data_IF_400844483423
#
_entry.id   IF_400844483423
#
_cell.length_a   1.000
_cell.length_b   1.000
_cell.length_c   1.000
_cell.angle_alpha   90.00
_cell.angle_beta   90.00
_cell.angle_gamma   90.00
#
_symmetry.space_group_name_H-M   'P 1'
#
loop_
_entity.id
_entity.type
_entity.pdbx_description
1 polymer ?
#
# COMPACT_ATOMS: atom_id res chain seq x y z
N UNK A 1 0.93 13.30 9.00
CA UNK A 1 0.62 12.03 8.21
C UNK A 1 0.58 11.92 7.08
N UNK A 2 1.33 11.75 5.78
CA UNK A 2 0.94 11.94 4.60
C UNK A 2 1.31 10.50 4.05
N UNK A 3 0.31 9.44 3.81
CA UNK A 3 0.31 8.23 3.18
C UNK A 3 0.67 9.06 1.79
N UNK A 4 1.21 9.67 1.11
CA UNK A 4 1.28 10.53 -0.11
C UNK A 4 1.77 9.76 -1.44
N UNK A 5 2.67 8.80 -0.88
CA UNK A 5 3.05 8.19 -1.95
C UNK A 5 2.43 6.43 -2.24
N UNK A 6 1.36 5.83 -1.07
CA UNK A 6 1.31 4.65 -1.07
C UNK A 6 0.01 4.32 -2.19
N UNK A 7 -0.77 5.46 -2.56
CA UNK A 7 -1.81 5.17 -3.40
C UNK A 7 -1.57 5.25 -4.65
N UNK A 8 0.23 5.97 -5.01
CA UNK A 8 0.67 6.19 -6.43
C UNK A 8 1.62 4.53 -6.28
N UNK A 9 1.52 4.06 -5.25
CA UNK A 9 2.43 3.00 -5.08
C UNK A 9 1.89 2.08 -5.62
N UNK A 10 0.25 1.54 -4.90
CA UNK A 10 -0.72 0.35 -5.04
C UNK A 10 -0.61 1.21 -6.59
N UNK A 11 -1.35 1.91 -7.11
CA UNK A 11 -1.36 2.17 -8.04
C UNK A 11 -0.33 1.61 -9.61
N UNK A 12 0.98 1.90 -9.64
CA UNK A 12 1.96 1.37 -9.83
C UNK A 12 2.02 -0.15 -9.94
N UNK A 13 1.78 -0.42 -9.01
CA UNK A 13 2.12 -1.94 -8.92
C UNK A 13 0.98 -2.63 -9.71
N UNK A 14 -0.08 -2.26 -9.70
CA UNK A 14 -1.34 -2.91 -10.22
C UNK A 14 -1.45 -2.26 -11.62
N UNK A 15 -0.84 -1.79 -12.55
CA UNK A 15 -0.59 -1.38 -13.85
C UNK A 15 1.07 -2.01 -14.56
N UNK A 16 1.49 -1.71 -13.43
CA UNK A 16 2.99 -2.13 -14.20
C UNK A 16 3.24 -3.74 -13.82
N UNK A 17 3.68 -4.60 -12.28
CA UNK A 17 3.54 -5.51 -11.87
C UNK A 17 2.57 -6.62 -11.75
N UNK A 18 1.07 -6.38 -12.06
CA UNK A 18 -0.45 -6.91 -12.38
C UNK A 18 0.18 -8.76 -12.49
N UNK A 19 1.04 -8.94 -13.42
CA UNK A 19 1.37 -10.00 -13.55
C UNK A 19 2.40 -11.10 -12.60
N UNK A 20 2.85 -9.79 -11.91
CA UNK A 20 3.30 -10.66 -10.58
C UNK A 20 2.72 -10.95 -9.42
N UNK A 21 1.32 -10.57 -9.74
CA UNK A 21 0.57 -10.77 -8.49
C UNK A 21 -0.57 -11.52 -9.30
N UNK A 22 -0.90 -12.41 -7.50
CA UNK A 22 -2.07 -13.46 -7.67
C UNK A 22 -3.37 -12.41 -8.02
N UNK A 23 -4.22 -13.22 -8.55
CA UNK A 23 -5.84 -12.66 -8.78
C UNK A 23 -6.07 -11.87 -7.09
N UNK A 24 -5.92 -12.65 -6.17
CA UNK A 24 -6.13 -12.32 -4.83
C UNK A 24 -4.89 -10.84 -4.43
N UNK A 25 -4.22 -10.85 -4.92
CA UNK A 25 -3.16 -9.82 -4.15
C UNK A 25 -3.16 -9.15 -5.25
N UNK A 26 -4.13 -8.63 -6.70
CA UNK A 26 -4.64 -7.90 -7.44
C UNK A 26 -5.74 -7.23 -6.26
N UNK A 27 -6.95 -7.88 -6.11
CA UNK A 27 -8.14 -7.40 -5.63
C UNK A 27 -8.02 -7.25 -4.46
N UNK A 28 -6.73 -6.89 -3.36
CA UNK A 28 -6.37 -6.85 -2.00
C UNK A 28 -5.48 -5.56 -2.93
N UNK A 29 -5.01 -5.28 -3.25
CA UNK A 29 -4.21 -4.02 -3.84
C UNK A 29 -5.60 -3.05 -3.99
N UNK A 30 -6.28 -3.23 -5.03
CA UNK A 30 -7.51 -2.70 -5.48
C UNK A 30 -8.05 -2.16 -4.36
N UNK A 31 -8.86 -3.09 -3.39
CA UNK A 31 -9.41 -2.43 -2.20
C UNK A 31 -8.87 -1.59 -1.29
N UNK A 32 -7.53 -1.63 -1.00
CA UNK A 32 -6.62 -0.88 -0.81
C UNK A 32 -6.60 0.95 -1.26
N UNK A 33 -6.68 0.70 -2.31
CA UNK A 33 -6.29 1.32 -3.26
C UNK A 33 -7.77 2.68 -3.59
N UNK A 34 -8.85 2.14 -3.44
CA UNK A 34 -10.22 2.50 -3.50
C UNK A 34 -10.38 3.17 -2.01
N UNK A 35 -10.08 2.39 -0.87
CA UNK A 35 -10.54 2.92 0.23
C UNK A 35 -9.54 4.73 0.73
N UNK A 36 -8.11 4.67 0.01
CA UNK A 36 -7.08 5.74 0.19
C UNK A 36 -7.66 6.50 -0.80
N UNK A 37 -8.05 6.15 -1.96
CA UNK A 37 -8.60 7.32 -3.11
C UNK A 37 -9.98 7.80 -2.27
N UNK A 38 -11.06 7.05 -1.06
CA UNK A 38 -11.78 7.52 -0.66
C UNK A 38 -11.86 8.29 0.78
N UNK A 39 -10.06 8.82 0.70
CA UNK A 39 -9.53 9.54 1.92
C UNK A 39 -9.70 8.42 3.31
N UNK A 40 -10.22 7.46 3.52
CA UNK A 40 -10.50 6.41 4.55
C UNK A 40 -8.92 5.62 4.94
N UNK A 41 -8.79 6.17 6.31
CA UNK A 41 -7.59 5.84 6.88
C UNK A 41 -7.70 4.12 6.82
N UNK A 42 -6.32 3.25 6.07
CA UNK A 42 -5.75 2.05 6.52
C UNK A 42 -5.46 1.46 8.03
N UNK A 43 -5.94 0.49 8.38
CA UNK A 43 -5.54 0.14 9.28
C UNK A 43 -4.16 -0.55 9.59
N UNK A 44 -3.24 -0.15 10.92
CA UNK A 44 -1.71 -0.76 10.22
C UNK A 44 -1.72 -1.79 9.75
N UNK A 45 -2.39 -3.11 10.07
CA UNK A 45 -2.55 -4.37 9.58
C UNK A 45 -2.95 -4.09 7.89
N UNK A 46 -3.74 -3.96 7.42
CA UNK A 46 -3.60 -3.65 6.44
C UNK A 46 -2.67 -2.93 5.30
N UNK A 47 -1.97 -1.80 6.12
CA UNK A 47 -0.79 -1.09 5.62
C UNK A 47 0.57 -1.95 5.68
N UNK A 48 1.08 -2.69 6.90
CA UNK A 48 1.64 -3.99 6.76
C UNK A 48 1.32 -5.08 5.76
N UNK A 49 0.08 -5.43 5.24
CA UNK A 49 0.19 -6.74 3.97
C UNK A 49 0.65 -5.87 2.99
N UNK A 50 0.15 -4.40 2.25
CA UNK A 50 0.74 -3.98 1.28
C UNK A 50 1.70 -3.66 1.13
N UNK A 51 2.40 -3.30 2.19
CA UNK A 51 3.91 -3.24 2.04
C UNK A 51 4.49 -4.19 2.00
N UNK A 52 4.09 -5.80 1.72
CA UNK A 52 4.67 -7.07 2.17
C UNK A 52 4.28 -7.67 0.38
N UNK A 53 3.28 -6.64 -0.34
CA UNK A 53 2.72 -7.12 -1.56
C UNK A 53 3.82 -6.34 -2.28
N UNK A 54 4.00 -4.95 -2.01
CA UNK A 54 4.74 -3.98 -2.69
C UNK A 54 6.20 -4.50 -2.98
N UNK A 55 6.59 -5.25 -2.06
CA UNK A 55 8.10 -5.78 -1.63
C UNK A 55 7.80 -6.80 -2.63
N UNK A 56 7.00 -7.75 -2.40
CA UNK A 56 7.11 -8.99 -3.52
C UNK A 56 7.39 -8.47 -4.83
N UNK A 57 7.14 -7.43 -5.29
CA UNK A 57 7.08 -6.80 -6.83
C UNK A 57 8.27 -6.38 -7.03
N UNK A 58 9.26 -6.12 -5.85
CA UNK A 58 10.39 -5.89 -5.29
C UNK A 58 10.67 -4.16 -5.94
N UNK A 59 9.19 -3.72 -5.59
CA UNK A 59 9.40 -2.19 -5.02
C UNK A 59 9.94 -1.82 -3.37
N UNK A 60 10.91 -1.41 -3.22
CA UNK A 60 11.19 -0.76 -1.96
C UNK A 60 10.12 0.37 -2.14
N UNK A 61 9.67 0.27 -0.54
CA UNK A 61 8.28 1.28 -0.14
C UNK A 61 8.97 1.16 1.47
N UNK A 62 9.69 2.38 1.49
CA UNK A 62 9.59 3.45 2.61
C UNK A 62 8.22 4.18 3.01
N UNK A 63 7.93 3.26 4.22
CA UNK A 63 6.34 3.95 5.18
C UNK A 63 7.26 4.42 6.43
N UNK A 64 7.42 5.70 6.57
CA UNK A 64 7.41 6.20 7.79
C UNK A 64 6.65 6.14 8.53
N UNK A 65 6.53 5.48 9.71
CA UNK A 65 5.40 5.64 11.14
C UNK A 65 6.77 6.12 11.66
N UNK A 66 5.94 7.65 11.52
CA UNK A 66 5.94 8.93 12.82
C UNK A 66 4.95 8.40 14.15
N UNK A 67 5.44 7.60 14.46
CA UNK A 67 5.33 7.65 15.72
C UNK A 67 5.44 8.93 16.46
N UNK A 68 4.66 9.88 17.03
CA UNK A 68 4.86 10.85 17.80
C UNK A 68 5.85 9.78 19.15
N UNK A 69 6.48 10.45 19.80
CA UNK A 69 7.07 10.52 20.89
C UNK A 69 5.96 11.06 21.90
N UNK A 70 5.27 10.27 22.27
CA UNK A 70 4.82 11.56 23.93
C UNK A 70 5.62 12.12 24.71
N UNK A 71 5.89 13.11 25.09
CA UNK A 71 6.76 13.57 25.40
C UNK A 71 7.03 13.21 27.11
#
# INVERSE_FOLDING_TARGET
MNFRNLPELINTTLLIHSEKLSNWDRDTLTGLFDRLNGEQALSDRQIKLCQKLLRKTNQDCVFIHDTPNEA
#
